data_IF_761643249044
#
_entry.id   IF_761643249044
#
_cell.length_a   1.000
_cell.length_b   1.000
_cell.length_c   1.000
_cell.angle_alpha   90.00
_cell.angle_beta   90.00
_cell.angle_gamma   90.00
#
_symmetry.space_group_name_H-M   'P 1'
#
loop_
_entity.id
_entity.type
_entity.pdbx_description
1 polymer ?
#
# COMPACT_ATOMS: atom_id res chain seq x y z
N UNK A 1 -14.67 -19.22 -7.27
CA UNK A 1 -13.41 -18.32 -7.60
C UNK A 1 -13.97 -17.14 -6.60
N UNK A 2 -13.64 -17.26 -5.16
CA UNK A 2 -14.22 -16.45 -4.10
C UNK A 2 -12.91 -15.29 -3.53
N UNK A 3 -13.09 -14.16 -4.12
CA UNK A 3 -12.43 -12.95 -3.25
C UNK A 3 -12.86 -12.49 -2.20
N UNK A 4 -11.84 -13.26 -1.35
CA UNK A 4 -11.75 -13.12 0.41
C UNK A 4 -10.23 -11.96 0.28
N UNK A 5 -11.11 -10.74 -0.08
CA UNK A 5 -10.40 -9.37 0.40
C UNK A 5 -9.69 -9.04 1.82
N UNK A 6 -8.54 -9.44 2.52
CA UNK A 6 -8.43 -8.62 3.30
C UNK A 6 -8.72 -7.36 3.56
N UNK A 7 -8.92 -6.78 2.29
CA UNK A 7 -9.02 -5.58 2.18
C UNK A 7 -9.66 -4.84 1.01
N UNK A 8 -10.95 -4.63 1.68
CA UNK A 8 -12.11 -4.13 0.93
C UNK A 8 -11.67 -3.23 -0.22
N UNK A 9 -10.51 -3.42 -0.79
CA UNK A 9 -10.46 -2.65 -2.52
C UNK A 9 -11.60 -2.07 -3.34
N UNK A 10 -12.36 -2.80 -3.61
CA UNK A 10 -14.09 -2.66 -4.18
C UNK A 10 -14.60 -1.35 -3.04
N UNK A 11 -14.72 -1.58 -2.22
CA UNK A 11 -15.55 -0.47 -1.59
C UNK A 11 -14.56 0.80 -0.82
N UNK A 12 -13.23 0.70 -1.17
CA UNK A 12 -12.02 2.23 -1.13
C UNK A 12 -12.68 2.49 -2.76
N UNK A 13 -12.84 2.38 -3.80
CA UNK A 13 -12.81 3.10 -4.89
C UNK A 13 -14.41 3.29 -5.34
N UNK A 14 -15.33 3.07 -4.41
CA UNK A 14 -16.74 3.41 -4.27
C UNK A 14 -16.60 4.78 -3.33
N UNK A 15 -15.76 4.09 -2.15
CA UNK A 15 -16.04 5.32 -1.24
C UNK A 15 -15.03 6.75 -1.76
N UNK A 16 -14.30 6.81 -2.78
CA UNK A 16 -13.42 7.43 -2.99
C UNK A 16 -14.11 8.27 -4.32
N UNK A 17 -14.81 7.62 -4.79
CA UNK A 17 -15.59 8.46 -5.92
C UNK A 17 -16.84 9.44 -5.25
N UNK A 18 -17.24 8.30 -3.89
CA UNK A 18 -18.78 9.29 -2.90
C UNK A 18 -17.96 10.41 -2.35
N UNK A 19 -17.09 10.41 -1.68
CA UNK A 19 -16.34 11.61 -1.41
C UNK A 19 -15.89 12.55 -2.56
N UNK A 20 -15.16 11.98 -4.08
CA UNK A 20 -15.59 13.34 -4.98
C UNK A 20 -16.50 13.59 -5.03
N UNK A 21 -17.55 12.82 -5.43
CA UNK A 21 -18.78 13.82 -5.84
C UNK A 21 -19.04 14.74 -4.18
N UNK A 22 -19.27 14.46 -3.28
CA UNK A 22 -19.21 15.28 -2.16
C UNK A 22 -18.52 16.40 -2.22
N UNK A 23 -17.42 16.71 -2.65
CA UNK A 23 -16.61 17.49 -2.62
C UNK A 23 -16.98 19.01 -3.31
N UNK A 24 -16.65 20.38 -2.90
CA UNK A 24 -16.78 21.09 -3.12
C UNK A 24 -16.54 21.64 -4.70
N UNK A 25 -15.69 20.97 -5.02
CA UNK A 25 -15.23 20.97 -6.72
C UNK A 25 -16.36 21.27 -7.88
N UNK A 26 -15.97 21.80 -8.74
CA UNK A 26 -16.73 21.88 -10.01
C UNK A 26 -17.12 20.44 -10.77
N UNK A 27 -18.48 20.53 -10.87
CA UNK A 27 -18.31 19.20 -12.26
C UNK A 27 -17.73 18.68 -13.09
N UNK A 28 -17.06 20.00 -13.67
CA UNK A 28 -16.06 19.59 -14.71
C UNK A 28 -15.14 19.08 -14.19
N UNK A 29 -14.02 19.56 -13.33
CA UNK A 29 -13.00 18.81 -12.29
C UNK A 29 -13.39 17.38 -11.92
N UNK A 30 -14.66 17.36 -11.27
CA UNK A 30 -15.05 16.15 -10.91
C UNK A 30 -15.24 15.31 -11.95
N UNK A 31 -15.72 15.12 -13.03
CA UNK A 31 -15.67 14.59 -14.15
C UNK A 31 -14.36 14.41 -14.76
N UNK A 32 -13.29 15.29 -14.67
CA UNK A 32 -12.02 15.20 -15.51
C UNK A 32 -10.94 13.72 -14.09
N UNK A 33 -11.19 14.19 -13.03
CA UNK A 33 -10.77 13.15 -11.64
C UNK A 33 -11.37 11.92 -11.96
N UNK A 34 -12.56 11.47 -12.43
CA UNK A 34 -13.31 9.97 -12.85
C UNK A 34 -12.42 9.58 -13.91
N UNK A 35 -12.87 10.21 -15.41
CA UNK A 35 -12.12 10.33 -16.74
C UNK A 35 -10.61 9.30 -16.30
N UNK A 36 -9.75 10.32 -15.69
CA UNK A 36 -8.62 9.85 -15.06
C UNK A 36 -8.67 8.54 -14.86
N UNK A 37 -9.25 8.34 -13.61
CA UNK A 37 -9.72 6.98 -12.55
C UNK A 37 -10.12 5.96 -13.68
N UNK A 38 -11.02 5.80 -14.70
CA UNK A 38 -11.38 5.19 -15.40
C UNK A 38 -10.21 4.29 -16.75
N UNK A 39 -9.64 5.47 -17.39
CA UNK A 39 -8.47 4.84 -18.45
C UNK A 39 -7.38 4.05 -17.35
N UNK A 40 -7.22 5.04 -16.17
CA UNK A 40 -5.74 4.14 -15.42
C UNK A 40 -6.56 2.63 -15.23
N UNK A 41 -7.88 2.43 -14.75
CA UNK A 41 -8.12 1.35 -14.49
C UNK A 41 -7.75 0.37 -15.75
N UNK A 42 -8.77 0.86 -16.55
CA UNK A 42 -8.43 0.11 -18.48
C UNK A 42 -6.74 -0.53 -18.41
N UNK A 43 -5.68 0.34 -18.10
CA UNK A 43 -4.88 0.33 -18.15
C UNK A 43 -4.22 -0.50 -17.11
N UNK A 44 -4.55 -0.94 -16.50
CA UNK A 44 -4.03 -2.26 -15.14
C UNK A 44 -3.84 -1.60 -14.13
N UNK A 45 -4.34 -0.68 -13.70
CA UNK A 45 -3.69 -0.11 -12.35
C UNK A 45 -4.62 -0.75 -11.52
N UNK A 46 -3.96 -1.21 -10.43
CA UNK A 46 -4.77 -1.64 -8.82
C UNK A 46 -6.15 -0.93 -8.89
N UNK A 47 -6.72 -0.50 -7.89
CA UNK A 47 -8.12 0.32 -7.36
C UNK A 47 -6.91 1.00 -6.02
N UNK A 48 -6.35 0.28 -5.45
CA UNK A 48 -5.56 1.24 -4.74
C UNK A 48 -4.34 2.78 -4.96
N UNK A 49 -3.90 2.28 -6.08
CA UNK A 49 -3.15 3.11 -6.90
C UNK A 49 -3.94 4.54 -7.49
N UNK A 50 -5.43 3.72 -8.04
CA UNK A 50 -6.27 4.75 -8.72
C UNK A 50 -6.77 5.52 -7.59
N UNK A 51 -7.32 4.85 -6.34
CA UNK A 51 -7.67 5.86 -5.34
C UNK A 51 -6.77 7.17 -4.38
N UNK A 52 -5.61 6.10 -4.55
CA UNK A 52 -4.15 7.41 -4.45
C UNK A 52 -4.47 8.52 -5.31
N UNK A 53 -4.35 8.28 -6.40
CA UNK A 53 -4.79 9.01 -7.79
C UNK A 53 -5.58 10.32 -7.32
N UNK A 54 -6.86 9.57 -7.12
CA UNK A 54 -8.07 10.51 -6.98
C UNK A 54 -8.02 11.20 -5.59
N UNK A 55 -7.44 10.90 -4.21
CA UNK A 55 -7.27 11.87 -3.54
C UNK A 55 -6.29 12.58 -3.95
N UNK A 56 -4.89 12.27 -4.35
CA UNK A 56 -3.89 13.40 -4.57
C UNK A 56 -4.50 14.24 -5.30
N UNK A 57 -5.12 14.04 -6.88
CA UNK A 57 -6.24 15.40 -7.80
C UNK A 57 -7.38 16.17 -6.98
N UNK A 58 -7.87 15.65 -6.02
CA UNK A 58 -8.96 16.28 -5.41
C UNK A 58 -8.25 17.60 -4.52
N UNK A 59 -7.25 16.56 -3.76
CA UNK A 59 -6.13 17.74 -2.71
C UNK A 59 -5.95 19.13 -3.55
N UNK A 60 -5.21 18.54 -4.71
CA UNK A 60 -4.51 19.52 -5.77
C UNK A 60 -5.66 20.57 -6.09
N UNK A 61 -6.80 20.14 -7.20
CA UNK A 61 -7.73 20.83 -7.27
C UNK A 61 -8.16 21.70 -6.39
N UNK A 62 -8.43 21.42 -5.21
CA UNK A 62 -8.96 22.28 -4.32
C UNK A 62 -8.05 23.13 -3.92
N UNK A 63 -6.82 22.69 -4.17
CA UNK A 63 -5.39 24.28 -3.59
C UNK A 63 -5.30 25.20 -4.73
N UNK A 64 -5.61 24.42 -6.17
CA UNK A 64 -5.56 24.84 -7.31
C UNK A 64 -6.49 26.17 -7.41
N UNK A 65 -8.04 25.83 -6.91
CA UNK A 65 -8.95 26.69 -6.73
C UNK A 65 -9.49 27.14 -8.40
N UNK A 66 -8.99 26.35 -9.30
CA UNK A 66 -9.21 26.82 -10.34
C UNK A 66 -9.61 25.36 -11.58
N UNK A 67 -9.99 25.13 -12.14
CA UNK A 67 -10.01 23.87 -13.70
C UNK A 67 -8.78 23.85 -13.97
N UNK A 68 -8.66 22.52 -14.02
CA UNK A 68 -6.96 22.09 -14.57
C UNK A 68 -7.24 22.36 -16.41
N UNK A 69 -7.64 22.44 -16.85
CA UNK A 69 -7.58 22.89 -18.05
C UNK A 69 -7.64 24.28 -18.49
N UNK A 70 -7.58 25.27 -17.41
CA UNK A 70 -7.58 26.99 -17.21
C UNK A 70 -6.62 27.07 -16.99
N UNK A 71 -5.66 26.02 -15.84
CA UNK A 71 -4.58 26.10 -15.41
C UNK A 71 -3.23 26.77 -16.58
N UNK A 72 -2.84 27.88 -15.88
CA UNK A 72 -1.57 28.47 -16.53
C UNK A 72 0.07 27.47 -16.35
N UNK A 73 0.88 28.08 -16.59
CA UNK A 73 1.99 27.26 -16.50
C UNK A 73 2.55 27.74 -14.91
N UNK A 74 2.15 28.89 -14.70
CA UNK A 74 2.19 30.13 -13.29
C UNK A 74 1.56 29.41 -12.46
N UNK A 75 0.56 29.36 -12.69
CA UNK A 75 -0.56 28.66 -11.86
C UNK A 75 0.22 27.39 -11.32
N UNK A 76 0.60 26.10 -12.04
CA UNK A 76 0.86 25.10 -11.81
C UNK A 76 2.67 25.07 -10.83
N UNK A 77 3.63 26.15 -10.96
CA UNK A 77 4.58 26.58 -10.30
C UNK A 77 3.85 26.99 -8.97
N UNK A 78 3.04 27.87 -8.75
CA UNK A 78 2.82 28.33 -7.33
C UNK A 78 2.20 27.43 -6.94
N UNK A 79 1.57 26.46 -7.65
CA UNK A 79 1.03 25.17 -6.65
C UNK A 79 2.14 24.28 -5.95
N UNK A 80 3.28 24.30 -7.30
CA UNK A 80 4.22 23.04 -6.59
C UNK A 80 4.78 24.12 -5.29
N UNK A 81 5.35 25.45 -5.67
CA UNK A 81 5.90 25.41 -4.79
C UNK A 81 5.33 26.02 -3.66
N UNK A 82 4.19 25.81 -3.35
CA UNK A 82 3.06 26.01 -2.33
C UNK A 82 3.12 24.43 -1.58
N UNK A 83 3.39 23.60 -2.40
CA UNK A 83 3.50 22.56 -1.89
C UNK A 83 4.91 22.05 -1.04
N UNK A 84 5.97 22.71 -1.65
CA UNK A 84 7.30 22.65 -1.28
C UNK A 84 7.40 23.21 0.04
N UNK A 85 6.92 23.89 0.30
CA UNK A 85 6.83 25.10 1.60
C UNK A 85 6.11 24.31 2.36
N UNK A 86 4.79 23.57 2.14
CA UNK A 86 4.51 22.69 3.86
C UNK A 86 5.40 21.50 4.33
N UNK A 87 4.82 21.41 5.42
CA UNK A 87 5.62 20.64 6.25
C UNK A 87 4.84 19.21 5.94
N UNK A 88 4.92 18.45 4.94
CA UNK A 88 4.41 17.17 4.07
C UNK A 88 6.03 16.36 4.19
N UNK A 89 5.65 14.86 4.32
CA UNK A 89 7.04 13.92 3.85
C UNK A 89 7.41 14.41 2.94
N UNK A 90 8.83 14.00 2.26
CA UNK A 90 9.31 13.94 1.28
C UNK A 90 8.03 12.98 -0.14
N UNK A 91 7.85 12.15 0.32
CA UNK A 91 7.05 11.03 -0.51
C UNK A 91 5.77 11.45 -0.62
N UNK A 92 5.29 12.28 0.28
CA UNK A 92 3.83 12.47 -0.04
C UNK A 92 3.75 13.82 -1.08
N UNK A 93 5.00 14.93 -0.95
CA UNK A 93 5.29 15.90 -2.16
C UNK A 93 5.55 15.27 -3.37
N UNK A 94 6.19 14.36 -2.94
CA UNK A 94 6.86 13.54 -4.59
C UNK A 94 5.46 12.61 -5.09
N UNK A 95 4.59 12.19 -4.64
CA UNK A 95 3.45 11.71 -4.56
C UNK A 95 2.44 12.07 -5.50
N UNK A 96 2.15 13.70 -4.98
CA UNK A 96 1.26 14.64 -5.13
C UNK A 96 1.83 15.19 -6.89
N UNK A 97 3.25 15.41 -6.82
CA UNK A 97 3.96 16.07 -8.34
C UNK A 97 4.01 14.98 -9.26
N UNK A 98 4.27 13.76 -8.87
CA UNK A 98 3.54 12.31 -9.78
C UNK A 98 2.32 12.15 -10.83
N UNK A 99 1.38 12.46 -9.33
CA UNK A 99 0.10 12.15 -9.86
C UNK A 99 -0.17 13.62 -10.60
N UNK A 100 0.16 14.69 -10.31
CA UNK A 100 -0.12 15.92 -10.99
C UNK A 100 0.73 15.96 -12.52
N UNK A 101 1.77 15.94 -12.47
CA UNK A 101 2.34 15.01 -13.87
C UNK A 101 1.81 13.97 -14.59
N UNK A 102 1.55 13.26 -14.06
CA UNK A 102 0.42 11.99 -15.12
C UNK A 102 -0.69 12.57 -15.23
N UNK A 103 -1.63 12.87 -14.50
CA UNK A 103 -2.83 13.55 -14.70
C UNK A 103 -2.78 14.39 -16.11
N UNK A 104 -1.80 15.67 -15.71
CA UNK A 104 -1.36 16.77 -16.90
C UNK A 104 -1.13 16.14 -18.58
N UNK A 105 -0.93 15.24 -18.37
CA UNK A 105 -0.12 14.49 -19.60
C UNK A 105 -1.55 13.12 -20.27
N UNK A 106 -2.30 13.17 -19.14
CA UNK A 106 -3.56 12.38 -19.83
C UNK A 106 -4.19 13.37 -20.34
N UNK A 107 -4.30 14.73 -19.79
CA UNK A 107 -5.34 15.60 -19.75
C UNK A 107 -5.22 16.52 -20.94
N UNK A 108 -4.19 16.58 -21.37
CA UNK A 108 -4.06 18.01 -22.36
C UNK A 108 -2.76 17.19 -23.33
N UNK A 109 -2.22 15.88 -22.65
CA UNK A 109 -1.48 15.47 -23.64
C UNK A 109 -1.66 14.10 -24.78
N UNK A 110 -3.07 13.67 -24.58
CA UNK A 110 -3.48 13.09 -24.84
C UNK A 110 -2.78 11.16 -24.70
N UNK A 111 -2.45 11.66 -23.04
CA UNK A 111 -1.33 10.19 -22.92
C UNK A 111 -0.25 10.10 -23.32
N UNK A 112 0.18 10.38 -24.47
CA UNK A 112 1.44 10.12 -25.35
C UNK A 112 2.47 11.18 -24.48
N UNK A 113 2.02 13.00 -24.87
CA UNK A 113 3.11 13.56 -24.19
C UNK A 113 2.78 14.24 -23.24
N UNK A 114 4.08 14.90 -22.59
CA UNK A 114 4.23 15.92 -21.34
C UNK A 114 3.63 17.23 -22.01
N UNK A 115 2.30 17.83 -21.40
CA UNK A 115 2.32 18.99 -22.26
C UNK A 115 3.14 20.14 -21.21
N UNK A 116 3.75 21.31 -22.96
CA UNK A 116 4.40 22.58 -22.08
C UNK A 116 4.27 22.97 -21.12
N UNK A 117 2.83 22.92 -20.24
CA UNK A 117 2.49 23.59 -19.14
C UNK A 117 3.16 23.03 -17.91
N UNK A 118 3.46 21.50 -17.93
CA UNK A 118 3.58 20.96 -16.77
C UNK A 118 5.10 19.77 -17.11
N UNK A 119 5.53 20.18 -18.50
CA UNK A 119 6.84 19.71 -18.82
C UNK A 119 8.60 20.15 -18.19
N UNK A 120 8.68 21.03 -17.42
CA UNK A 120 9.34 21.18 -16.38
C UNK A 120 8.89 20.89 -15.00
N UNK A 121 8.16 20.74 -14.64
CA UNK A 121 7.81 19.80 -13.33
C UNK A 121 8.55 18.10 -13.23
N UNK A 122 9.26 18.12 -12.50
CA UNK A 122 10.79 17.24 -12.03
C UNK A 122 10.30 16.52 -10.98
N UNK A 123 9.76 15.61 -10.89
CA UNK A 123 9.67 15.29 -9.57
C UNK A 123 10.62 14.86 -8.68
N UNK A 124 11.17 14.79 -7.75
CA UNK A 124 12.45 13.79 -7.59
C UNK A 124 11.96 13.81 -6.10
N UNK A 125 12.36 12.56 -5.66
CA UNK A 125 12.58 12.52 -4.18
C UNK A 125 14.33 12.32 -3.81
N UNK A 126 14.20 13.47 -2.60
CA UNK A 126 15.58 13.61 -1.93
C UNK A 126 15.38 12.04 -0.90
N UNK A 127 16.45 11.80 -1.21
CA UNK A 127 17.05 9.86 -0.56
C UNK A 127 17.04 10.80 0.95
N UNK A 128 15.89 10.33 1.64
CA UNK A 128 16.71 10.89 2.95
C UNK A 128 16.23 9.55 3.22
N UNK A 129 17.29 9.10 3.92
CA UNK A 129 17.45 8.04 5.44
C UNK A 129 17.00 6.57 4.44
N UNK A 130 17.53 5.55 4.50
CA UNK A 130 17.80 4.38 4.55
C UNK A 130 18.14 4.21 6.15
N UNK A 131 17.23 3.45 7.18
CA UNK A 131 17.57 3.80 8.58
C UNK A 131 18.69 2.81 8.56
N UNK A 132 19.89 3.15 9.62
CA UNK A 132 21.15 2.83 9.73
C UNK A 132 20.87 1.50 10.82
N UNK A 133 22.11 0.38 10.34
CA UNK A 133 21.40 -1.02 11.54
C UNK A 133 21.15 -0.71 12.83
N UNK A 134 21.70 0.49 13.25
CA UNK A 134 22.21 0.98 14.60
C UNK A 134 20.44 1.50 14.90
N UNK A 135 19.34 1.61 13.74
CA UNK A 135 17.88 2.22 13.72
C UNK A 135 16.80 1.17 13.83
N UNK A 136 17.35 -0.46 13.71
CA UNK A 136 16.62 -1.66 13.55
C UNK A 136 16.47 -1.75 14.97
N UNK A 137 15.56 -2.65 15.01
CA UNK A 137 15.20 -3.77 16.37
C UNK A 137 16.08 -4.46 16.41
N UNK A 138 16.71 -4.43 17.58
CA UNK A 138 17.89 -5.85 18.62
C UNK A 138 17.00 -7.17 18.69
N UNK A 139 17.28 -7.81 18.43
CA UNK A 139 17.09 -9.41 19.10
C UNK A 139 15.57 -9.30 20.34
N UNK A 140 16.84 -8.69 21.24
CA UNK A 140 15.97 -8.35 22.39
C UNK A 140 14.88 -7.50 22.69
N UNK A 141 15.14 -6.33 21.70
CA UNK A 141 13.82 -5.51 21.82
C UNK A 141 12.83 -6.35 20.88
N UNK A 142 13.08 -6.78 19.75
CA UNK A 142 12.24 -7.86 19.09
C UNK A 142 11.14 -9.06 20.03
N UNK A 143 12.02 -9.72 21.28
CA UNK A 143 11.71 -10.57 22.19
C UNK A 143 11.11 -10.30 22.83
N UNK A 144 11.30 -8.90 23.56
CA UNK A 144 10.34 -7.91 24.26
C UNK A 144 8.99 -7.81 23.95
N UNK A 145 8.86 -7.34 22.29
CA UNK A 145 7.48 -7.09 21.72
C UNK A 145 6.86 -8.52 21.65
N UNK A 146 7.40 -9.17 21.73
CA UNK A 146 6.69 -10.72 21.49
C UNK A 146 6.02 -11.29 22.59
N UNK A 147 6.87 -11.04 23.43
CA UNK A 147 6.69 -11.09 25.18
C UNK A 147 5.36 -10.36 26.01
N UNK A 148 5.54 -9.43 25.00
CA UNK A 148 4.45 -8.39 25.43
C UNK A 148 2.48 -8.61 24.78
N UNK A 149 3.07 -9.20 24.27
CA UNK A 149 1.60 -10.11 23.18
C UNK A 149 1.08 -10.84 24.46
N UNK A 150 -0.61 -10.84 23.85
CA UNK A 150 -2.02 -11.56 24.68
C UNK A 150 -1.84 -12.77 24.45
N UNK A 151 -1.27 -13.46 23.11
CA UNK A 151 -2.22 -14.18 22.37
C UNK A 151 -0.78 -14.80 21.74
N UNK A 152 -0.90 -16.36 21.57
CA UNK A 152 0.01 -17.22 20.83
C UNK A 152 0.37 -16.84 19.21
N UNK A 153 -0.55 -16.40 18.75
CA UNK A 153 -0.71 -15.76 17.27
C UNK A 153 0.07 -14.32 17.48
N UNK A 154 -0.22 -13.65 17.96
CA UNK A 154 0.23 -12.54 17.78
C UNK A 154 2.17 -12.80 18.19
N UNK A 155 2.46 -13.19 19.19
CA UNK A 155 3.60 -14.18 19.59
C UNK A 155 4.33 -14.64 18.24
N UNK A 156 3.85 -15.37 17.93
CA UNK A 156 4.42 -16.00 16.48
C UNK A 156 4.42 -15.45 15.39
N UNK A 157 3.31 -14.30 15.00
CA UNK A 157 3.65 -13.59 14.06
C UNK A 157 4.76 -12.75 13.67
N UNK A 158 4.79 -12.39 15.23
CA UNK A 158 5.99 -11.03 14.96
C UNK A 158 7.49 -11.78 14.76
N UNK A 159 7.66 -12.76 15.86
CA UNK A 159 8.84 -13.65 15.44
C UNK A 159 9.44 -14.17 14.42
N UNK A 160 8.02 -14.94 13.64
CA UNK A 160 8.31 -15.15 12.31
C UNK A 160 8.02 -13.96 11.13
N UNK A 161 7.73 -12.73 11.67
CA UNK A 161 7.82 -11.97 10.53
C UNK A 161 9.60 -11.56 10.54
N UNK A 162 9.95 -11.27 11.57
CA UNK A 162 11.64 -11.35 11.89
C UNK A 162 12.41 -11.74 11.54
N UNK A 163 12.27 -13.10 11.59
CA UNK A 163 13.19 -13.94 11.16
C UNK A 163 12.68 -13.85 9.57
N UNK A 164 11.78 -14.26 9.59
CA UNK A 164 11.48 -14.45 7.47
C UNK A 164 11.73 -13.48 6.67
N UNK A 165 12.05 -12.09 7.32
CA UNK A 165 12.33 -11.19 6.36
C UNK A 165 11.09 -10.51 5.48
N UNK A 166 10.31 -11.18 5.42
CA UNK A 166 8.83 -11.13 4.30
C UNK A 166 8.02 -9.90 4.71
N UNK A 167 7.70 -9.72 3.29
CA UNK A 167 6.37 -8.60 3.69
C UNK A 167 5.74 -8.97 4.32
N UNK A 168 4.87 -8.33 5.09
CA UNK A 168 3.63 -8.22 6.43
C UNK A 168 2.20 -8.85 5.54
N UNK A 169 1.98 -8.04 3.73
CA UNK A 169 1.30 -8.69 3.25
C UNK A 169 1.54 -10.42 2.70
N UNK A 170 2.51 -10.53 2.61
CA UNK A 170 2.74 -11.89 1.92
C UNK A 170 2.36 -12.50 2.66
N UNK A 171 3.31 -12.86 4.44
CA UNK A 171 2.82 -13.28 5.41
C UNK A 171 1.18 -13.42 5.84
N UNK A 172 0.42 -12.34 5.74
CA UNK A 172 -0.84 -12.44 6.18
C UNK A 172 -1.74 -13.11 5.48
N UNK A 173 -1.51 -13.45 3.95
CA UNK A 173 -1.89 -14.42 2.71
C UNK A 173 -1.70 -15.68 2.94
N UNK A 174 -0.37 -16.08 3.96
CA UNK A 174 -0.03 -17.80 4.06
C UNK A 174 -1.43 -18.22 4.47
N UNK A 175 -1.50 -20.25 4.05
CA UNK A 175 -2.05 -20.97 4.41
C UNK A 175 -1.70 -21.76 5.18
N UNK A 176 -1.93 -22.70 5.81
CA UNK A 176 -1.79 -23.66 6.73
C UNK A 176 -1.21 -24.83 5.78
N UNK A 177 -1.84 -25.02 4.81
CA UNK A 177 -0.94 -25.87 3.62
C UNK A 177 0.78 -25.39 3.33
N UNK A 178 0.86 -23.34 3.36
CA UNK A 178 2.25 -23.42 2.88
C UNK A 178 3.11 -22.93 4.15
N UNK A 179 3.10 -24.09 5.20
CA UNK A 179 3.88 -24.50 6.11
C UNK A 179 4.33 -25.75 6.17
N UNK A 180 5.53 -26.25 5.92
CA UNK A 180 6.32 -27.26 5.94
C UNK A 180 7.58 -27.19 6.57
N UNK A 181 7.06 -28.79 7.98
CA UNK A 181 8.06 -29.14 8.71
C UNK A 181 8.81 -30.26 8.51
N UNK A 182 10.24 -29.66 8.84
CA UNK A 182 10.96 -30.74 8.55
C UNK A 182 12.03 -31.00 9.51
N UNK A 183 13.59 -31.85 9.50
CA UNK A 183 14.13 -31.77 10.75
C UNK A 183 15.17 -30.67 10.93
N UNK A 184 15.14 -29.64 10.31
CA UNK A 184 16.16 -28.29 10.46
C UNK A 184 15.29 -27.54 10.91
N UNK A 185 13.63 -27.43 11.03
CA UNK A 185 12.87 -26.64 11.32
C UNK A 185 11.21 -26.36 10.28
N UNK A 186 10.82 -25.41 10.25
CA UNK A 186 9.64 -24.96 8.88
C UNK A 186 10.60 -24.58 7.87
N UNK A 187 9.76 -24.12 6.42
CA UNK A 187 9.51 -23.91 5.45
C UNK A 187 8.13 -23.25 5.24
N UNK A 188 8.13 -21.72 4.64
CA UNK A 188 7.02 -21.18 4.71
C UNK A 188 7.55 -21.24 3.09
N UNK A 189 5.87 -21.28 2.24
CA UNK A 189 5.86 -21.51 0.78
C UNK A 189 5.22 -19.64 0.76
N UNK A 190 5.98 -19.11 0.42
CA UNK A 190 5.59 -17.76 -0.03
C UNK A 190 5.48 -17.43 -1.52
N UNK A 191 4.34 -16.54 -1.59
CA UNK A 191 4.26 -15.95 -2.94
C UNK A 191 3.77 -14.64 -2.73
N UNK A 192 4.47 -14.08 -3.43
CA UNK A 192 4.82 -12.49 -3.44
C UNK A 192 4.96 -11.84 -5.34
N UNK A 193 4.73 -10.33 -5.17
CA UNK A 193 4.69 -9.95 -6.72
C UNK A 193 6.06 -10.01 -7.29
N UNK A 194 7.27 -10.34 -6.61
CA UNK A 194 8.16 -10.76 -7.42
C UNK A 194 8.26 -12.85 -7.82
N UNK A 195 7.51 -13.46 -7.03
CA UNK A 195 7.21 -14.86 -7.48
C UNK A 195 7.05 -15.67 -5.95
N UNK A 196 7.17 -16.43 -6.13
CA UNK A 196 7.18 -17.84 -5.30
C UNK A 196 8.69 -18.23 -4.49
N UNK A 197 8.81 -18.07 -3.49
CA UNK A 197 9.96 -18.52 -3.06
C UNK A 197 9.73 -19.54 -1.59
N UNK A 198 11.09 -19.76 -0.83
CA UNK A 198 11.04 -20.91 0.44
C UNK A 198 11.68 -20.20 1.68
N UNK A 199 10.97 -20.06 2.35
CA UNK A 199 11.34 -19.58 3.12
C UNK A 199 11.83 -20.19 4.50
N UNK A 200 12.61 -20.21 5.34
CA UNK A 200 13.33 -21.01 6.33
C UNK A 200 12.60 -20.39 7.62
N UNK A 201 12.41 -21.09 8.33
CA UNK A 201 12.25 -20.35 9.97
C UNK A 201 13.28 -21.70 10.82
N UNK A 202 14.11 -20.97 11.43
CA UNK A 202 14.47 -22.06 12.80
C UNK A 202 14.30 -22.07 14.08
N UNK A 203 14.71 -20.48 14.32
CA UNK A 203 14.58 -19.79 15.91
C UNK A 203 12.91 -19.76 16.07
N UNK A 204 12.20 -19.25 15.40
CA UNK A 204 10.78 -19.08 16.04
C UNK A 204 9.59 -20.24 15.37
N UNK A 205 10.52 -21.51 15.35
CA UNK A 205 10.07 -22.80 15.00
C UNK A 205 9.09 -23.69 16.02
N UNK A 206 9.43 -23.07 17.03
CA UNK A 206 8.78 -24.01 18.39
C UNK A 206 7.38 -22.52 18.91
N UNK A 207 7.43 -21.67 18.85
CA UNK A 207 6.53 -20.85 18.80
C UNK A 207 4.98 -20.78 17.29
N UNK A 208 5.90 -20.86 16.05
CA UNK A 208 5.14 -21.23 14.98
C UNK A 208 4.05 -22.61 15.18
N UNK A 209 4.54 -23.59 15.70
CA UNK A 209 4.17 -25.07 16.05
C UNK A 209 3.30 -25.18 16.95
N UNK A 210 3.39 -23.96 18.13
CA UNK A 210 2.79 -24.53 18.98
C UNK A 210 1.57 -23.23 18.82
N UNK A 211 1.49 -22.11 17.69
CA UNK A 211 0.31 -21.25 17.34
C UNK A 211 -0.74 -22.10 16.49
N UNK A 212 0.11 -23.18 15.77
CA UNK A 212 -0.54 -24.10 14.82
C UNK A 212 -1.30 -25.63 15.34
N UNK A 213 -0.63 -25.78 16.52
CA UNK A 213 -1.79 -26.36 17.50
C UNK A 213 -2.91 -25.71 18.19
N UNK A 214 -2.60 -24.59 18.64
CA UNK A 214 -4.13 -23.97 19.09
C UNK A 214 -4.94 -22.85 18.11
N UNK A 215 -4.58 -23.38 16.63
CA UNK A 215 -5.19 -22.74 15.50
C UNK A 215 -6.26 -23.00 15.06
N UNK A 216 -7.40 -22.32 15.76
CA UNK A 216 -9.15 -22.59 15.79
C UNK A 216 -9.18 -23.85 14.26
N UNK A 217 -8.90 -23.66 13.42
CA UNK A 217 -8.95 -24.36 12.31
C UNK A 217 -8.08 -25.28 11.38
N UNK A 218 -6.92 -25.62 12.62
CA UNK A 218 -5.58 -26.44 12.48
C UNK A 218 -6.14 -27.41 11.42
N UNK A 219 -7.30 -28.02 11.13
CA UNK A 219 -7.18 -29.19 10.50
C UNK A 219 -7.70 -28.97 9.20
N UNK A 220 -7.86 -27.32 8.63
CA UNK A 220 -8.41 -27.23 7.58
C UNK A 220 -7.16 -26.68 6.52
N UNK A 221 -6.27 -27.06 5.50
CA UNK A 221 -4.85 -26.42 5.23
C UNK A 221 -5.37 -25.45 4.14
N UNK A 222 -6.70 -25.21 4.24
CA UNK A 222 -7.00 -23.77 3.45
C UNK A 222 -7.26 -22.71 3.74
N UNK A 223 -7.11 -22.86 5.31
CA UNK A 223 -7.68 -21.72 6.50
C UNK A 223 -6.05 -20.43 6.65
N UNK A 224 -5.97 -19.54 6.55
CA UNK A 224 -5.32 -18.72 6.73
C UNK A 224 -4.28 -18.88 8.05
N UNK A 225 -3.09 -18.89 8.05
CA UNK A 225 -2.34 -19.15 9.22
C UNK A 225 -2.28 -17.74 10.00
N UNK A 226 -3.07 -16.76 9.83
CA UNK A 226 -2.90 -15.38 11.17
C UNK A 226 -4.36 -14.75 10.26
N UNK A 227 -5.41 -16.02 11.29
CA UNK A 227 -6.96 -15.29 11.03
C UNK A 227 -7.30 -14.05 12.12
N UNK A 228 -7.93 -13.38 11.83
CA UNK A 228 -8.37 -12.41 12.63
C UNK A 228 -8.69 -12.38 14.25
N UNK A 229 -8.97 -11.49 15.10
CA UNK A 229 -9.20 -11.91 16.22
C UNK A 229 -10.32 -12.51 16.83
N UNK A 230 -11.69 -12.73 16.23
CA UNK A 230 -12.73 -12.99 16.08
C UNK A 230 -12.69 -14.40 15.55
N UNK A 231 -11.76 -15.09 14.86
CA UNK A 231 -11.63 -16.13 13.65
C UNK A 231 -12.28 -15.62 12.31
N UNK A 232 -12.35 -14.17 12.27
CA UNK A 232 -13.20 -13.51 11.08
C UNK A 232 -11.93 -13.01 10.12
N UNK A 233 -12.05 -13.76 8.98
CA UNK A 233 -11.45 -13.07 8.44
C UNK A 233 -12.06 -11.97 7.41
N UNK A 234 -11.62 -10.64 7.77
CA UNK A 234 -12.42 -9.48 8.14
C UNK A 234 -11.83 -8.87 6.49
#
# INVERSE_FOLDING_TARGET
>A
MNDFVLYKHQTDFENALRRLHASKLTSITKKQIEDFSRIRLAKGSTKLRVVKCMWCLRYLADWLGKDFRKATKEDLIDLVMSLDSKHYAEYTKYDLKIVLKMFYKWLLGKDEDVPKVIKWLKPRLKNEKHKLPEELLTVEEVEKLANATTNARDKALILVLYESGCRIGELLYLKLKNVQFDNYGAVLLVNGKTGSRRVRIIVSVQLLGHWLQEHPDKDNPEAFLWPGRLGRYN
#
